data_IF_092087125011
#
_entry.id   IF_092087125011
#
_cell.length_a   1.000
_cell.length_b   1.000
_cell.length_c   1.000
_cell.angle_alpha   90.00
_cell.angle_beta   90.00
_cell.angle_gamma   90.00
#
_symmetry.space_group_name_H-M   'P 1'
#
loop_
_entity.id
_entity.type
_entity.pdbx_description
1 polymer ?
#
# COMPACT_ATOMS: atom_id res chain seq x y z
N UNK A 1 -15.91 6.78 -8.19
CA UNK A 1 -16.65 5.99 -7.21
C UNK A 1 -16.70 6.32 -5.87
N UNK A 2 -18.11 6.44 -5.43
CA UNK A 2 -18.17 6.94 -3.76
C UNK A 2 -19.35 5.57 -3.14
N UNK A 3 -19.25 5.10 -2.39
CA UNK A 3 -20.38 4.10 -1.82
C UNK A 3 -19.71 4.26 0.15
N UNK A 4 -21.25 5.22 0.71
CA UNK A 4 -22.63 5.48 -0.22
C UNK A 4 -22.29 7.08 -1.01
N UNK A 5 -23.20 6.79 -1.86
CA UNK A 5 -23.31 8.42 -3.01
C UNK A 5 -23.77 9.28 -1.87
N UNK A 6 -24.10 9.28 -1.33
CA UNK A 6 -24.72 10.75 -0.81
C UNK A 6 -24.02 10.72 0.83
N UNK A 7 -22.43 11.34 0.66
CA UNK A 7 -21.95 11.87 2.09
C UNK A 7 -22.69 12.40 3.40
N UNK A 8 -23.86 11.98 3.25
CA UNK A 8 -24.22 12.63 4.60
C UNK A 8 -24.72 10.99 5.43
N UNK A 9 -24.98 9.80 4.38
CA UNK A 9 -24.91 8.63 4.87
C UNK A 9 -24.04 7.94 5.10
N UNK A 10 -23.77 7.01 6.51
CA UNK A 10 -22.94 5.83 6.67
C UNK A 10 -23.16 4.54 5.80
N UNK A 11 -22.30 3.92 5.83
CA UNK A 11 -22.23 2.76 5.24
C UNK A 11 -22.25 1.65 6.62
N UNK A 12 -21.70 2.22 7.39
CA UNK A 12 -21.77 1.10 8.75
C UNK A 12 -22.01 -0.21 8.50
N UNK A 13 -20.63 -0.52 7.98
CA UNK A 13 -20.30 -1.58 7.55
C UNK A 13 -19.65 -2.32 8.51
N UNK A 14 -19.72 -3.06 9.44
CA UNK A 14 -18.88 -3.79 10.77
C UNK A 14 -18.20 -4.90 10.26
N UNK A 15 -17.84 -5.67 9.11
CA UNK A 15 -16.92 -6.43 8.75
C UNK A 15 -15.30 -5.94 8.86
N UNK A 16 -14.56 -6.61 9.37
CA UNK A 16 -13.07 -6.20 9.30
C UNK A 16 -12.30 -6.56 8.36
N UNK A 17 -12.79 -6.78 7.10
CA UNK A 17 -12.05 -7.46 5.95
C UNK A 17 -13.07 -6.63 4.59
N UNK A 18 -12.63 -6.13 3.95
CA UNK A 18 -12.87 -5.99 2.31
C UNK A 18 -12.38 -6.42 1.22
N UNK A 19 -13.33 -6.89 0.37
CA UNK A 19 -12.68 -7.26 -0.64
C UNK A 19 -12.96 -6.67 -1.60
N UNK A 20 -12.41 -6.48 -3.29
CA UNK A 20 -12.42 -5.97 -4.21
C UNK A 20 -12.01 -6.77 -5.32
N UNK A 21 -13.65 -7.02 -6.45
CA UNK A 21 -13.20 -7.82 -7.24
C UNK A 21 -12.61 -7.18 -8.30
N UNK A 22 -11.58 -6.84 -8.92
CA UNK A 22 -11.25 -5.73 -10.03
C UNK A 22 -10.24 -5.99 -10.75
N UNK A 23 -10.26 -5.16 -11.79
CA UNK A 23 -9.22 -5.42 -13.03
C UNK A 23 -8.63 -4.05 -13.07
N UNK A 24 -7.78 -4.42 -13.36
CA UNK A 24 -6.80 -2.75 -13.59
C UNK A 24 -5.94 -2.85 -14.96
N UNK A 25 -6.32 -1.46 -15.83
CA UNK A 25 -6.03 -1.25 -16.43
C UNK A 25 -3.99 -0.75 -16.72
N UNK A 26 -4.26 0.12 -15.83
CA UNK A 26 -3.34 0.85 -15.26
C UNK A 26 -3.16 0.89 -13.60
N UNK A 27 -2.27 1.05 -12.92
CA UNK A 27 -1.62 1.56 -11.55
C UNK A 27 -1.54 3.20 -11.31
N UNK A 28 -1.66 4.10 -12.19
CA UNK A 28 -1.38 5.17 -12.07
C UNK A 28 -1.81 6.64 -11.73
N UNK A 29 -3.59 5.83 -11.06
CA UNK A 29 -4.38 6.36 -10.70
C UNK A 29 -5.16 5.56 -9.38
N UNK A 30 -4.71 4.93 -9.09
CA UNK A 30 -5.56 3.63 -8.37
C UNK A 30 -5.06 3.90 -6.83
N UNK A 31 -6.35 4.75 -6.40
CA UNK A 31 -6.31 4.69 -5.02
C UNK A 31 -7.98 4.53 -4.00
N UNK A 32 -7.74 3.81 -3.25
CA UNK A 32 -8.64 3.04 -2.26
C UNK A 32 -8.80 4.03 -1.36
N UNK A 33 -9.87 4.87 -0.78
CA UNK A 33 -10.13 5.59 0.70
C UNK A 33 -10.96 5.12 0.81
N UNK A 34 -10.46 4.76 2.46
CA UNK A 34 -11.65 3.98 3.27
C UNK A 34 -12.03 4.59 4.73
N UNK A 35 -13.01 5.21 5.06
CA UNK A 35 -13.54 6.20 5.92
C UNK A 35 -13.79 5.02 7.11
N UNK A 36 -13.23 5.02 8.05
CA UNK A 36 -13.64 3.91 9.15
C UNK A 36 -14.76 5.12 10.53
N UNK A 37 -15.03 4.29 11.33
CA UNK A 37 -15.48 5.05 12.56
C UNK A 37 -14.67 3.76 13.30
N UNK A 38 -14.39 4.45 14.77
CA UNK A 38 -13.90 3.95 15.83
C UNK A 38 -14.53 3.36 16.97
N UNK A 39 -14.44 2.66 17.69
CA UNK A 39 -15.53 2.72 18.90
C UNK A 39 -15.48 3.84 20.14
N UNK A 40 -15.19 5.07 19.60
CA UNK A 40 -15.15 6.32 19.94
C UNK A 40 -16.21 7.20 19.06
N UNK A 41 -16.75 6.56 17.93
CA UNK A 41 -17.44 7.53 17.10
C UNK A 41 -16.61 8.57 16.14
N UNK A 42 -15.42 8.47 16.35
CA UNK A 42 -13.82 9.63 15.98
C UNK A 42 -13.98 8.56 14.63
N UNK A 43 -14.11 9.47 13.16
CA UNK A 43 -13.96 9.28 11.88
C UNK A 43 -12.37 9.71 11.75
N UNK A 44 -12.04 8.43 10.95
CA UNK A 44 -11.05 8.26 10.64
C UNK A 44 -10.63 7.25 9.02
N UNK A 45 -9.43 8.04 8.44
CA UNK A 45 -9.57 7.97 6.96
C UNK A 45 -7.92 7.00 6.78
N UNK A 46 -8.09 6.02 6.38
CA UNK A 46 -7.46 5.58 5.45
C UNK A 46 -6.92 5.41 3.99
N UNK A 47 -5.95 6.03 3.27
CA UNK A 47 -6.02 6.05 2.23
C UNK A 47 -4.89 5.24 1.86
N UNK A 48 -4.74 4.10 0.53
CA UNK A 48 -4.26 3.43 0.17
C UNK A 48 -4.08 3.68 -1.37
N UNK A 49 -2.72 3.58 -1.96
CA UNK A 49 -2.60 4.28 -3.31
C UNK A 49 -1.14 3.92 -3.71
N UNK A 50 -1.28 3.46 -4.98
CA UNK A 50 -0.38 2.92 -5.75
C UNK A 50 0.73 4.42 -6.12
N UNK A 51 0.18 5.34 -5.99
CA UNK A 51 1.01 6.45 -6.37
C UNK A 51 1.70 6.80 -5.00
N UNK A 52 1.35 6.58 -4.20
CA UNK A 52 2.70 6.77 -3.28
C UNK A 52 3.42 6.28 -2.59
N UNK A 53 4.83 6.96 -2.30
CA UNK A 53 6.02 6.81 -2.02
C UNK A 53 6.11 6.34 -0.77
N UNK A 54 5.82 6.96 0.35
CA UNK A 54 5.75 7.27 1.65
C UNK A 54 4.63 6.66 2.60
N UNK A 55 5.05 5.75 3.36
CA UNK A 55 4.12 5.65 4.61
C UNK A 55 3.85 6.63 5.80
N UNK A 56 2.54 7.11 5.64
CA UNK A 56 2.66 8.34 6.63
C UNK A 56 1.14 7.98 7.56
N UNK A 57 1.36 8.50 8.77
CA UNK A 57 0.29 8.08 9.93
C UNK A 57 0.33 9.54 10.49
N UNK A 58 -1.15 9.83 11.02
CA UNK A 58 -1.49 11.13 11.81
C UNK A 58 -2.27 10.58 12.50
N UNK A 59 -3.21 11.34 13.61
CA UNK A 59 -4.31 10.45 14.45
C UNK A 59 -5.31 10.00 13.74
N UNK A 60 -5.77 11.18 12.87
CA UNK A 60 -7.46 10.73 11.70
C UNK A 60 -7.22 10.39 10.58
N UNK A 61 -5.87 10.66 9.82
CA UNK A 61 -5.40 9.89 8.49
C UNK A 61 -3.96 9.00 8.29
N UNK A 62 -3.97 8.15 7.97
CA UNK A 62 -3.28 7.48 7.33
C UNK A 62 -2.87 7.66 5.81
N UNK A 63 -1.74 7.36 5.13
CA UNK A 63 -1.81 7.01 3.77
C UNK A 63 -0.76 5.92 3.52
N UNK A 64 -0.90 4.90 2.64
CA UNK A 64 0.07 3.86 2.54
C UNK A 64 -0.27 2.95 1.06
N UNK A 65 1.27 3.46 0.78
CA UNK A 65 1.67 2.89 -0.35
C UNK A 65 1.17 1.18 -0.93
N UNK A 66 0.36 1.56 -1.79
CA UNK A 66 0.10 0.23 -2.37
C UNK A 66 1.19 -0.22 -3.25
N UNK A 67 2.32 -1.41 -2.97
CA UNK A 67 3.16 -1.70 -4.13
C UNK A 67 2.75 -3.05 -4.93
N UNK A 68 3.28 -2.68 -6.05
CA UNK A 68 3.59 -4.30 -7.10
C UNK A 68 2.26 -4.84 -7.34
N UNK A 69 1.11 -4.03 -6.97
CA UNK A 69 -0.55 -4.30 -7.55
C UNK A 69 -0.30 -4.52 -9.10
N UNK A 70 -0.57 -6.17 -9.52
CA UNK A 70 -0.77 -6.37 -11.35
C UNK A 70 -1.85 -5.86 -11.65
N UNK A 71 -1.21 -5.97 -12.92
CA UNK A 71 -2.53 -4.76 -13.88
C UNK A 71 -2.61 -6.30 -15.09
N UNK A 72 -3.83 -5.80 -15.99
CA UNK A 72 -4.37 -6.20 -16.88
C UNK A 72 -4.74 -8.01 -16.61
N UNK A 73 -4.96 -8.32 -15.15
CA UNK A 73 -5.66 -9.61 -14.88
C UNK A 73 -6.50 -9.02 -13.37
N UNK A 74 -7.44 -10.41 -13.44
CA UNK A 74 -8.42 -10.37 -12.18
C UNK A 74 -8.05 -10.06 -11.17
N UNK A 75 -8.18 -9.48 -9.45
CA UNK A 75 -7.84 -9.52 -8.82
C UNK A 75 -8.58 -9.67 -7.66
N UNK A 76 -8.64 -10.67 -6.62
CA UNK A 76 -9.67 -10.50 -5.64
C UNK A 76 -8.72 -9.81 -4.60
N UNK A 77 -9.04 -8.43 -4.08
CA UNK A 77 -8.17 -7.61 -3.48
C UNK A 77 -8.97 -7.60 -1.96
N UNK A 78 -8.21 -8.35 -0.99
CA UNK A 78 -8.68 -8.22 0.35
C UNK A 78 -7.78 -7.72 0.99
N UNK A 79 -8.63 -6.40 1.79
CA UNK A 79 -8.02 -5.45 2.92
C UNK A 79 -8.37 -5.82 3.78
N UNK A 80 -7.33 -6.01 5.13
CA UNK A 80 -7.62 -6.06 6.50
C UNK A 80 -7.08 -5.23 7.25
N UNK A 81 -8.83 -4.65 7.35
CA UNK A 81 -8.96 -3.31 8.22
C UNK A 81 -8.41 -3.05 9.59
N UNK A 82 -8.89 -4.10 9.93
CA UNK A 82 -8.30 -4.18 11.84
C UNK A 82 -6.94 -4.52 11.59
N UNK A 83 -5.99 -4.82 10.67
CA UNK A 83 -4.28 -5.16 10.98
C UNK A 83 -4.13 -3.50 10.53
N UNK A 84 -4.52 -2.41 9.64
CA UNK A 84 -4.55 -1.02 9.27
C UNK A 84 -4.33 -0.01 10.66
N UNK A 85 -6.09 -0.89 11.17
CA UNK A 85 -6.11 0.28 12.35
C UNK A 85 -5.47 -0.15 13.59
N UNK A 86 -4.85 -0.88 13.79
CA UNK A 86 -3.97 -1.46 14.88
C UNK A 86 -2.82 -0.53 15.16
N UNK A 87 -2.44 -0.72 13.69
CA UNK A 87 -1.19 -0.26 13.56
C UNK A 87 -0.68 1.11 13.24
N UNK A 88 -1.77 1.81 12.73
CA UNK A 88 -1.93 3.35 12.02
C UNK A 88 -2.51 3.87 13.43
N UNK A 89 -3.64 3.27 13.94
CA UNK A 89 -4.26 4.14 15.00
C UNK A 89 -4.49 3.81 16.06
N UNK A 90 -3.08 3.44 17.13
CA UNK A 90 -2.62 2.84 18.05
C UNK A 90 -3.63 3.14 19.12
N UNK A 91 -4.06 1.89 19.96
CA UNK A 91 -5.31 2.36 21.12
C UNK A 91 -6.34 2.78 21.19
N UNK A 92 -6.67 2.35 19.56
CA UNK A 92 -8.04 2.36 19.13
C UNK A 92 -8.51 1.45 18.40
N UNK A 93 -10.24 1.31 18.57
CA UNK A 93 -10.59 0.09 17.91
C UNK A 93 -11.44 0.51 16.86
N UNK A 94 -11.62 -0.65 15.58
CA UNK A 94 -12.47 -0.22 14.43
C UNK A 94 -13.56 -0.95 15.26
N UNK A 95 -14.92 0.11 14.73
CA UNK A 95 -16.04 -0.01 14.73
C UNK A 95 -16.63 -0.36 13.59
N UNK A 96 -16.88 0.35 12.38
CA UNK A 96 -17.71 -0.04 11.46
C UNK A 96 -16.96 1.12 10.48
N UNK A 97 -17.06 0.49 8.97
CA UNK A 97 -16.48 1.43 7.30
C UNK A 97 -17.66 2.37 7.70
N UNK A 98 -17.43 3.41 7.67
CA UNK A 98 -18.48 4.66 7.36
C UNK A 98 -18.59 5.15 5.56
N UNK A 99 -17.64 5.03 5.04
CA UNK A 99 -17.21 5.22 3.46
C UNK A 99 -16.20 4.51 2.90
N UNK A 100 -16.74 4.66 1.25
CA UNK A 100 -15.11 3.98 0.87
C UNK A 100 -15.66 5.04 -0.65
N UNK A 101 -14.49 5.76 -1.25
CA UNK A 101 -14.11 6.13 -1.95
C UNK A 101 -13.07 5.40 -3.43
N UNK A 102 -13.40 4.86 -4.35
CA UNK A 102 -12.31 4.16 -5.30
C UNK A 102 -12.15 5.06 -6.30
N UNK A 103 -10.80 5.37 -6.63
CA UNK A 103 -10.05 6.26 -8.02
C UNK A 103 -9.45 5.32 -8.60
N UNK A 104 -9.81 4.66 -9.88
CA UNK A 104 -8.86 4.02 -10.36
C UNK A 104 -9.53 3.84 -12.15
N UNK A 105 -8.61 4.05 -13.15
CA UNK A 105 -9.07 3.23 -14.13
C UNK A 105 -8.94 1.45 -14.16
N UNK A 106 -10.25 1.27 -13.27
CA UNK A 106 -10.61 -0.27 -13.54
C UNK A 106 -11.82 -0.79 -13.62
N UNK A 107 -12.30 -1.71 -14.09
CA UNK A 107 -13.47 -2.80 -14.21
C UNK A 107 -13.35 -3.46 -12.21
N UNK A 108 -14.86 -3.22 -12.16
CA UNK A 108 -15.01 -3.69 -10.28
C UNK A 108 -15.76 -4.75 -11.41
N UNK A 109 -16.78 -6.04 -10.85
CA UNK A 109 -17.08 -7.27 -10.48
C UNK A 109 -17.73 -6.90 -9.49
N UNK A 110 -17.17 -7.11 -8.04
CA UNK A 110 -18.08 -7.27 -7.03
C UNK A 110 -17.13 -6.04 -5.78
N UNK A 111 -17.88 -5.71 -4.32
CA UNK A 111 -17.25 -5.11 -3.59
C UNK A 111 -17.86 -6.27 -2.13
N UNK A 112 -17.38 -6.51 -1.34
CA UNK A 112 -18.14 -7.44 -0.55
C UNK A 112 -17.55 -6.82 1.15
N UNK A 113 -18.00 -6.71 1.76
CA UNK A 113 -17.36 -7.11 3.47
C UNK A 113 -18.06 -8.59 4.09
N UNK A 114 -16.30 -8.77 4.41
CA UNK A 114 -15.99 -10.38 4.87
C UNK A 114 -16.04 -10.01 6.52
N UNK A 115 -16.29 -11.01 7.30
CA UNK A 115 -15.87 -11.69 8.82
C UNK A 115 -14.56 -11.96 8.96
N UNK A 116 -13.51 -12.63 7.63
CA UNK A 116 -12.51 -13.08 7.82
C UNK A 116 -11.93 -13.31 6.63
N UNK A 117 -10.32 -13.04 6.36
CA UNK A 117 -10.06 -13.64 4.94
C UNK A 117 -10.02 -14.91 4.61
N UNK A 118 -10.71 -15.38 3.22
CA UNK A 118 -10.74 -16.61 3.13
C UNK A 118 -8.72 -17.02 2.22
N UNK A 119 -8.21 -17.46 2.77
CA UNK A 119 -6.64 -18.20 2.06
C UNK A 119 -7.29 -19.35 1.30
N UNK A 120 -8.10 -19.41 0.37
CA UNK A 120 -8.98 -20.43 -0.46
C UNK A 120 -7.75 -21.35 -0.78
N UNK A 121 -7.39 -22.43 -0.33
CA UNK A 121 -6.59 -23.62 -1.22
C UNK A 121 -7.62 -23.99 -1.91
N UNK A 122 -7.30 -24.61 -3.66
CA UNK A 122 -8.48 -24.57 -4.31
C UNK A 122 -8.98 -26.52 -3.70
N UNK A 123 -7.92 -27.01 -2.73
CA UNK A 123 -9.10 -28.24 -2.03
C UNK A 123 -10.05 -27.77 -1.04
N UNK A 124 -10.18 -26.70 -0.14
CA UNK A 124 -10.68 -26.47 1.12
C UNK A 124 -12.34 -25.91 -0.28
N UNK A 125 -12.04 -25.52 -1.01
CA UNK A 125 -13.23 -25.19 -2.16
C UNK A 125 -14.12 -26.04 -2.56
N UNK A 126 -13.31 -27.48 -2.83
CA UNK A 126 -13.97 -28.29 -3.33
C UNK A 126 -15.05 -29.23 -2.17
N UNK A 127 -14.47 -28.73 -0.96
CA UNK A 127 -15.22 -29.70 0.20
C UNK A 127 -16.30 -28.77 0.64
N UNK A 128 -16.70 -28.05 0.36
CA UNK A 128 -18.37 -27.57 -0.23
C UNK A 128 -18.94 -26.60 0.89
N UNK A 129 -18.37 -26.04 1.94
CA UNK A 129 -19.80 -25.41 2.64
C UNK A 129 -19.55 -23.57 2.32
N UNK A 130 -20.78 -23.79 1.71
CA UNK A 130 -21.13 -22.54 1.05
C UNK A 130 -21.39 -21.43 2.20
N UNK A 131 -21.49 -21.79 3.13
CA UNK A 131 -21.78 -20.38 4.41
C UNK A 131 -20.77 -19.72 4.19
N UNK A 132 -19.65 -19.95 3.71
CA UNK A 132 -18.13 -19.54 4.35
C UNK A 132 -17.94 -17.80 3.13
N UNK A 133 -18.66 -18.32 1.93
CA UNK A 133 -18.35 -17.11 0.39
C UNK A 133 -19.47 -16.72 0.33
N UNK A 134 -19.62 -15.17 0.12
CA UNK A 134 -21.02 -14.64 -0.08
C UNK A 134 -21.27 -15.18 -1.62
N UNK A 135 -22.69 -15.51 -1.90
CA UNK A 135 -22.97 -16.13 -3.51
C UNK A 135 -22.32 -15.58 -4.44
N UNK A 136 -21.63 -16.28 -5.65
CA UNK A 136 -21.33 -15.48 -6.56
C UNK A 136 -20.18 -14.32 -6.62
N UNK A 137 -19.09 -15.46 -5.60
CA UNK A 137 -17.95 -14.53 -5.21
C UNK A 137 -17.05 -15.05 -5.94
N UNK A 138 -17.09 -16.10 -6.26
CA UNK A 138 -16.39 -16.68 -6.90
C UNK A 138 -16.12 -16.60 -8.51
N UNK A 139 -14.98 -16.14 -8.88
CA UNK A 139 -14.91 -15.99 -10.27
C UNK A 139 -14.72 -17.10 -11.14
N UNK A 140 -15.72 -16.97 -12.37
CA UNK A 140 -15.47 -18.40 -13.38
C UNK A 140 -14.20 -18.70 -13.34
N UNK A 141 -14.00 -20.49 -13.65
CA UNK A 141 -12.91 -21.08 -13.77
C UNK A 141 -11.94 -20.56 -14.98
N UNK A 142 -12.48 -20.28 -16.10
CA UNK A 142 -11.74 -19.60 -17.43
C UNK A 142 -11.32 -18.53 -17.03
N UNK A 143 -12.25 -17.25 -15.93
CA UNK A 143 -11.51 -16.37 -15.81
C UNK A 143 -9.94 -16.54 -15.06
N UNK A 144 -8.70 -16.27 -15.44
CA UNK A 144 -7.62 -16.28 -14.39
C UNK A 144 -7.49 -14.94 -13.41
N UNK A 145 -7.29 -15.11 -12.24
CA UNK A 145 -7.54 -14.22 -11.29
C UNK A 145 -6.00 -14.79 -10.38
N UNK A 146 -6.08 -13.84 -9.58
CA UNK A 146 -4.97 -13.31 -8.48
C UNK A 146 -5.58 -13.25 -7.08
N UNK A 147 -5.63 -13.62 -6.15
CA UNK A 147 -5.89 -13.03 -4.67
C UNK A 147 -4.44 -12.32 -4.27
N UNK A 148 -4.80 -11.53 -3.27
CA UNK A 148 -4.52 -10.60 -2.95
C UNK A 148 -4.67 -9.97 -1.44
N UNK A 149 -3.82 -10.37 -0.36
CA UNK A 149 -4.13 -10.30 0.73
C UNK A 149 -3.54 -9.16 1.13
N UNK A 150 -3.85 -8.17 1.52
CA UNK A 150 -3.45 -6.47 2.01
C UNK A 150 -3.58 -5.99 3.42
N UNK A 151 -2.42 -6.21 3.66
CA UNK A 151 -2.01 -6.15 5.34
C UNK A 151 -0.87 -5.46 6.06
N UNK A 152 -0.92 -5.19 6.88
CA UNK A 152 0.38 -4.92 7.50
C UNK A 152 1.60 -5.44 7.10
N UNK A 153 1.58 -6.87 7.35
CA UNK A 153 2.59 -7.67 7.29
C UNK A 153 3.20 -7.73 5.45
N UNK A 154 2.35 -7.41 4.47
CA UNK A 154 2.50 -7.34 2.97
C UNK A 154 3.01 -6.23 2.88
N UNK A 155 3.07 -5.41 3.77
CA UNK A 155 3.50 -4.09 3.66
C UNK A 155 5.06 -4.03 4.08
N UNK A 156 5.30 -4.65 5.44
CA UNK A 156 6.58 -4.80 5.73
C UNK A 156 7.80 -5.51 5.04
N UNK A 157 6.75 -6.98 4.40
CA UNK A 157 7.62 -7.64 3.38
C UNK A 157 8.24 -6.77 2.58
N UNK A 158 6.80 -6.20 1.36
CA UNK A 158 7.23 -5.49 0.63
C UNK A 158 8.34 -4.09 0.62
N UNK A 159 8.78 -3.61 1.64
CA UNK A 159 9.31 -2.08 2.17
C UNK A 159 10.58 -2.75 2.32
N UNK A 160 10.86 -4.17 2.90
CA UNK A 160 12.17 -4.89 3.22
C UNK A 160 12.83 -5.15 1.77
N UNK A 161 12.14 -6.04 1.26
CA UNK A 161 12.70 -6.46 0.07
C UNK A 161 12.93 -5.34 -0.89
N UNK A 162 12.19 -3.83 -1.11
CA UNK A 162 12.97 -2.80 -2.18
C UNK A 162 14.03 -2.34 -1.50
N UNK A 163 14.27 -2.36 -0.06
CA UNK A 163 15.02 -2.30 0.79
C UNK A 163 16.70 -2.91 0.14
N UNK A 164 16.60 -4.44 0.16
CA UNK A 164 17.49 -5.59 -0.07
C UNK A 164 17.80 -5.12 -1.45
N UNK A 165 16.98 -4.71 -1.95
CA UNK A 165 17.11 -4.63 -3.64
C UNK A 165 18.29 -3.65 -4.15
N UNK A 166 17.42 -2.55 -3.09
CA UNK A 166 18.16 -0.93 -3.53
C UNK A 166 19.66 -0.96 -3.16
N UNK A 167 19.69 -2.13 -1.54
CA UNK A 167 21.52 -1.99 -1.68
C UNK A 167 22.00 -2.97 -2.19
N UNK A 168 21.60 -3.75 -3.08
CA UNK A 168 22.37 -4.88 -3.38
C UNK A 168 22.80 -3.79 -4.91
N UNK A 169 22.45 -2.80 -5.60
CA UNK A 169 22.49 -2.01 -6.33
C UNK A 169 23.76 -1.13 -6.20
N UNK A 170 23.32 -0.76 -4.98
CA UNK A 170 24.62 0.88 -4.56
C UNK A 170 25.89 -0.50 -4.55
N UNK A 171 25.64 -1.92 -4.00
CA UNK A 171 26.96 -2.48 -3.56
C UNK A 171 27.70 -3.08 -5.25
N UNK A 172 26.73 -3.47 -5.93
CA UNK A 172 27.06 -3.46 -7.55
C UNK A 172 28.01 -2.08 -7.85
N UNK A 173 26.95 -0.94 -8.04
CA UNK A 173 28.08 0.24 -8.16
C UNK A 173 29.43 0.43 -7.67
N UNK A 174 29.29 -0.13 -6.44
CA UNK A 174 30.83 0.36 -5.37
C UNK A 174 31.83 -0.58 -6.11
N UNK A 175 31.55 -1.23 -6.61
CA UNK A 175 32.08 -2.73 -7.47
C UNK A 175 33.08 -2.67 -8.44
N UNK A 176 32.07 -1.31 -9.47
CA UNK A 176 32.26 -1.64 -10.84
C UNK A 176 33.73 -0.02 -11.47
N UNK A 177 33.47 0.69 -10.23
CA UNK A 177 34.27 1.79 -10.16
C UNK A 177 35.58 2.10 -9.08
N UNK A 178 36.68 1.22 -10.10
CA UNK A 178 38.22 1.31 -9.16
C UNK A 178 38.22 2.31 -8.53
N UNK A 179 38.87 2.83 -7.69
CA UNK A 179 39.25 4.21 -6.95
C UNK A 179 40.46 4.22 -7.79
N UNK A 180 40.65 5.27 -8.03
CA UNK A 180 41.80 6.04 -8.81
C UNK A 180 42.39 6.70 -7.88
N UNK A 181 43.66 6.72 -7.67
CA UNK A 181 44.35 6.82 -6.70
C UNK A 181 44.47 8.13 -6.86
N UNK A 182 44.09 9.65 -6.20
CA UNK A 182 44.49 10.83 -6.80
C UNK A 182 45.75 10.79 -6.01
N UNK A 183 46.78 10.78 -6.74
CA UNK A 183 48.47 10.92 -6.01
C UNK A 183 48.31 12.95 -5.79
N UNK A 184 48.03 13.26 -3.78
CA UNK A 184 48.68 14.58 -3.04
C UNK A 184 49.96 15.10 -4.22
N UNK A 185 49.96 15.91 -4.95
CA UNK A 185 50.76 16.93 -5.47
C UNK A 185 51.01 17.85 -4.59
N UNK A 186 51.84 18.01 -3.40
CA UNK A 186 52.07 19.13 -2.34
C UNK A 186 52.41 20.36 -3.26
N UNK A 187 52.00 21.01 -3.20
CA UNK A 187 51.86 22.66 -3.63
C UNK A 187 52.93 23.44 -2.65
N UNK A 188 53.64 23.90 -2.52
CA UNK A 188 54.08 24.35 -1.67
C UNK A 188 54.53 25.75 -1.82
N UNK A 189 53.94 26.70 -0.77
CA UNK A 189 53.61 27.89 -1.10
C UNK A 189 55.08 28.99 -0.31
N UNK A 190 55.78 29.56 -1.60
CA UNK A 190 56.71 30.16 -1.25
C UNK A 190 56.03 31.78 -1.32
N UNK A 191 56.64 31.89 0.52
CA UNK A 191 56.23 33.36 0.48
C UNK A 191 57.52 34.24 0.02
N UNK A 192 56.49 35.49 -0.57
CA UNK A 192 57.54 36.74 -0.24
C UNK A 192 57.07 37.92 -0.50
N UNK A 193 57.11 38.46 0.67
CA UNK A 193 56.40 39.79 0.98
C UNK A 193 57.23 41.13 -0.22
N UNK A 194 56.09 42.02 -0.46
CA UNK A 194 56.76 43.51 -0.52
C UNK A 194 55.51 44.12 -0.39
N UNK A 195 56.14 45.20 0.61
CA UNK A 195 55.54 46.28 1.00
C UNK A 195 55.89 46.93 0.01
N UNK A 196 54.44 48.24 -0.22
CA UNK A 196 54.93 49.27 -0.39
C UNK A 196 53.44 50.40 -1.16
N UNK A 197 52.63 51.02 -0.05
CA UNK A 197 52.85 52.78 -0.41
C UNK A 197 51.61 53.14 -1.01
N UNK A 198 51.66 53.67 -0.06
CA UNK A 198 50.94 55.52 -1.40
C UNK A 198 49.28 55.62 -1.37
N UNK A 199 48.17 55.93 -1.01
CA UNK A 199 47.35 57.34 -0.32
C UNK A 199 46.68 57.53 0.47
#
# INVERSE_FOLDING_TARGET
MQIPSNEKTSLNLMHGFLTFQIYLNTTKSFTIEIAILDTNNVKKRILLSACSKEFIINQLHSRIPIINIPICIWINFSIDILSFVSECFKGQSFRAIDSIILSADCKIRRICGMRQLYTLSVEEYLQGDDTILPKGFILPNEIKHININFDMNYIKKTVEMKNIKNNNYLAKEKKTYPKTSQSKKELKLTNTANLNQIK
#
